data_IF_497652647238
#
_entry.id   IF_497652647238
#
_cell.length_a   1.000
_cell.length_b   1.000
_cell.length_c   1.000
_cell.angle_alpha   90.00
_cell.angle_beta   90.00
_cell.angle_gamma   90.00
#
_symmetry.space_group_name_H-M   'P 1'
#
loop_
_entity.id
_entity.type
_entity.pdbx_description
1 polymer ?
#
# COMPACT_ATOMS: atom_id res chain seq x y z
N UNK A 1 -0.96 5.39 -6.12
CA UNK A 1 -2.24 4.76 -5.94
C UNK A 1 -2.39 3.37 -6.12
N UNK A 2 -3.08 3.09 -4.64
CA UNK A 2 -3.44 1.43 -4.48
C UNK A 2 -4.78 1.12 -4.09
N UNK A 3 -5.39 0.54 -5.05
CA UNK A 3 -6.46 -0.33 -4.91
C UNK A 3 -6.96 -1.75 -3.51
N UNK A 4 -8.13 -1.54 -3.30
CA UNK A 4 -8.00 -2.69 -2.78
C UNK A 4 -7.84 -4.56 -3.05
N UNK A 5 -8.51 -4.35 -4.38
CA UNK A 5 -8.22 -5.24 -5.09
C UNK A 5 -7.00 -5.83 -5.39
N UNK A 6 -6.06 -5.20 -4.79
CA UNK A 6 -4.36 -5.15 -4.97
C UNK A 6 -4.19 -4.37 -6.61
N UNK A 7 -4.06 -3.48 -7.10
CA UNK A 7 -4.37 -2.82 -7.87
C UNK A 7 -3.20 -1.45 -7.75
N UNK A 8 -2.06 -0.88 -8.29
CA UNK A 8 -1.47 0.38 -8.67
C UNK A 8 -1.48 0.81 -9.96
N UNK A 9 -1.54 2.13 -9.50
CA UNK A 9 -1.19 2.90 -10.86
C UNK A 9 -0.11 4.17 -10.12
N UNK A 10 0.43 4.53 -11.21
CA UNK A 10 2.09 5.64 -11.11
C UNK A 10 1.79 6.01 -12.42
N UNK A 11 1.63 7.56 -12.26
CA UNK A 11 1.48 8.97 -13.37
C UNK A 11 1.59 9.78 -12.95
N UNK A 12 2.06 10.78 -13.75
CA UNK A 12 2.82 12.45 -13.32
C UNK A 12 1.45 13.14 -13.04
N UNK A 13 1.94 13.85 -11.74
CA UNK A 13 1.02 14.73 -10.90
C UNK A 13 0.80 15.98 -12.23
N UNK A 14 1.43 16.18 -12.97
CA UNK A 14 0.93 17.28 -14.52
C UNK A 14 -0.06 16.54 -15.43
N UNK A 15 -0.45 15.41 -15.03
CA UNK A 15 -1.50 14.80 -15.89
C UNK A 15 -2.82 15.02 -15.50
N UNK A 16 -2.70 16.04 -14.34
CA UNK A 16 -4.24 16.18 -13.67
C UNK A 16 -3.90 18.18 -13.34
N UNK A 17 -4.73 18.40 -14.32
CA UNK A 17 -5.25 19.67 -14.27
C UNK A 17 -5.83 20.24 -13.16
N UNK A 18 -5.10 21.49 -12.61
CA UNK A 18 -5.97 22.17 -11.80
C UNK A 18 -7.35 22.71 -11.84
N UNK A 19 -8.01 22.41 -10.32
CA UNK A 19 -9.26 22.86 -10.36
C UNK A 19 -9.69 23.24 -9.30
N UNK A 20 -11.03 23.75 -9.22
CA UNK A 20 -11.63 24.86 -8.14
C UNK A 20 -11.98 23.44 -7.04
N UNK A 21 -12.38 24.33 -6.14
CA UNK A 21 -12.86 23.52 -4.79
C UNK A 21 -13.92 22.85 -4.69
N UNK A 22 -14.72 23.28 -5.58
CA UNK A 22 -16.09 22.86 -5.83
C UNK A 22 -16.02 21.85 -7.41
N UNK A 23 -15.33 21.27 -7.45
CA UNK A 23 -15.22 20.27 -8.98
C UNK A 23 -15.44 18.75 -7.85
N UNK A 24 -15.34 17.85 -8.89
CA UNK A 24 -15.52 16.06 -8.90
C UNK A 24 -14.12 15.82 -9.21
N UNK A 25 -13.11 16.60 -9.74
CA UNK A 25 -11.96 16.01 -9.54
C UNK A 25 -12.03 15.16 -10.90
N UNK A 26 -10.67 14.49 -11.33
CA UNK A 26 -10.45 13.51 -12.55
C UNK A 26 -10.25 12.37 -11.63
N UNK A 27 -10.27 11.43 -12.88
CA UNK A 27 -10.10 9.82 -12.23
C UNK A 27 -8.29 9.43 -12.34
N UNK A 28 -8.21 9.19 -11.31
CA UNK A 28 -6.74 8.55 -11.20
C UNK A 28 -6.43 7.13 -11.51
N UNK A 29 -7.42 6.39 -11.35
CA UNK A 29 -7.07 4.61 -11.62
C UNK A 29 -8.90 4.20 -11.87
N UNK A 30 -8.94 3.45 -12.81
CA UNK A 30 -9.72 2.72 -13.45
C UNK A 30 -9.97 1.43 -12.49
N UNK A 31 -11.17 1.56 -11.71
CA UNK A 31 -11.33 0.49 -10.73
C UNK A 31 -12.26 -0.29 -11.32
N UNK A 32 -12.62 -1.99 -10.72
CA UNK A 32 -13.86 -2.74 -11.24
C UNK A 32 -14.54 -2.90 -10.24
N UNK A 33 -15.67 -3.16 -10.83
CA UNK A 33 -16.64 -3.71 -10.02
C UNK A 33 -16.78 -2.86 -8.26
N UNK A 34 -16.47 -4.05 -7.42
CA UNK A 34 -16.59 -3.03 -5.94
C UNK A 34 -15.37 -2.72 -5.07
N UNK A 35 -14.16 -2.90 -6.19
CA UNK A 35 -13.15 -2.30 -6.01
C UNK A 35 -12.67 -0.66 -5.54
N UNK A 36 -12.43 -0.02 -4.25
CA UNK A 36 -11.82 1.11 -3.91
C UNK A 36 -10.62 1.19 -4.07
N UNK A 37 -10.26 2.69 -3.68
CA UNK A 37 -8.75 2.86 -3.26
C UNK A 37 -8.64 2.87 -1.89
N UNK A 38 -7.62 2.53 -1.53
CA UNK A 38 -7.28 2.37 -0.16
C UNK A 38 -5.84 3.92 0.23
N UNK A 39 -4.98 3.99 -0.84
CA UNK A 39 -4.03 4.17 -0.32
C UNK A 39 -3.48 5.66 -1.59
N UNK A 40 -3.06 6.76 -1.56
CA UNK A 40 -2.43 7.85 -2.18
C UNK A 40 -1.09 8.28 -1.50
N UNK A 41 0.23 7.79 -2.05
CA UNK A 41 0.90 8.37 -2.22
C UNK A 41 1.91 9.27 -3.33
N UNK A 42 3.07 10.36 -2.86
CA UNK A 42 3.74 11.14 -3.84
C UNK A 42 4.93 10.76 -3.59
N UNK A 43 5.35 10.20 -5.28
CA UNK A 43 6.73 10.55 -5.34
C UNK A 43 7.78 11.41 -5.73
N UNK A 44 8.56 12.06 -4.83
CA UNK A 44 9.36 12.69 -5.41
C UNK A 44 10.74 12.64 -5.74
N UNK A 45 11.68 13.39 -5.94
CA UNK A 45 13.36 12.72 -6.19
C UNK A 45 13.99 12.81 -5.12
N UNK A 46 13.61 12.84 -3.69
CA UNK A 46 13.98 12.50 -2.49
C UNK A 46 13.45 11.11 -1.97
N UNK A 47 12.28 10.74 -2.30
CA UNK A 47 11.91 9.59 -1.24
C UNK A 47 12.19 8.99 -2.96
N UNK A 48 11.85 8.49 -4.29
CA UNK A 48 12.20 7.36 -5.31
C UNK A 48 12.99 6.50 -5.17
N UNK A 49 14.15 6.77 -4.11
CA UNK A 49 14.99 5.37 -3.26
C UNK A 49 13.91 4.49 -2.65
N UNK A 50 13.13 4.94 -2.11
CA UNK A 50 12.35 4.26 -0.97
C UNK A 50 11.82 3.04 -1.01
N UNK A 51 11.38 2.36 -0.51
CA UNK A 51 10.50 0.91 -0.16
C UNK A 51 9.02 1.32 -0.06
N UNK A 52 8.11 1.02 -0.87
CA UNK A 52 7.20 1.20 -0.90
C UNK A 52 6.43 -0.05 -0.22
N UNK A 53 5.54 -0.13 1.67
CA UNK A 53 4.97 -0.85 1.83
C UNK A 53 3.79 -1.15 1.60
N UNK A 54 3.53 -2.74 1.98
CA UNK A 54 2.08 -3.17 1.41
C UNK A 54 1.58 -4.14 2.54
N UNK A 55 0.32 -4.67 2.88
CA UNK A 55 -0.22 -4.94 4.17
C UNK A 55 -1.61 -5.35 3.49
N UNK A 56 -2.00 -6.53 3.83
CA UNK A 56 -2.73 -7.08 3.58
C UNK A 56 -3.62 -7.54 4.97
N UNK A 57 -5.29 -7.88 4.94
CA UNK A 57 -5.40 -8.10 5.82
C UNK A 57 -5.21 -8.96 6.41
N UNK A 58 -4.53 -10.61 6.74
CA UNK A 58 -4.48 -11.10 7.48
C UNK A 58 -3.05 -11.19 7.97
N UNK A 59 -2.71 -10.06 7.87
CA UNK A 59 -1.60 -9.71 8.81
C UNK A 59 -0.12 -10.20 7.82
N UNK A 60 -0.27 -10.48 6.46
CA UNK A 60 0.56 -10.95 5.70
C UNK A 60 1.13 -8.98 4.85
N UNK A 61 2.22 -8.91 4.40
CA UNK A 61 3.18 -8.15 4.33
C UNK A 61 4.09 -8.11 4.14
N UNK A 62 5.02 -6.68 2.78
CA UNK A 62 6.41 -6.98 2.56
C UNK A 62 6.81 -5.52 2.29
N UNK A 63 7.79 -4.77 1.88
CA UNK A 63 8.68 -3.92 1.23
C UNK A 63 8.44 -4.32 -0.32
N UNK A 64 8.64 -3.46 -1.06
CA UNK A 64 8.88 -3.44 -2.58
C UNK A 64 9.32 -1.74 -3.07
N UNK A 65 10.72 -1.88 -4.25
CA UNK A 65 11.05 -0.84 -4.25
C UNK A 65 10.23 -0.47 -5.28
N UNK A 66 10.21 1.21 -4.77
CA UNK A 66 9.03 2.17 -5.93
C UNK A 66 9.50 1.63 -7.42
N UNK A 67 10.37 1.32 -7.60
CA UNK A 67 11.28 1.68 -9.27
C UNK A 67 10.61 0.19 -10.31
N UNK A 68 9.78 -0.76 -8.84
CA UNK A 68 9.12 -1.91 -9.70
C UNK A 68 7.85 -1.55 -9.77
N UNK A 69 6.91 -0.18 -9.30
CA UNK A 69 5.69 0.67 -10.20
C UNK A 69 6.37 1.05 -11.00
N UNK A 70 6.26 0.69 -12.07
CA UNK A 70 6.51 1.58 -13.77
C UNK A 70 5.32 2.75 -13.54
N UNK A 71 5.85 3.90 -14.30
CA UNK A 71 5.04 5.12 -14.78
C UNK A 71 3.95 4.75 -15.74
N UNK A 72 2.64 4.66 -15.92
CA UNK A 72 1.46 4.97 -16.52
C UNK A 72 0.89 6.00 -17.14
N UNK A 73 -0.10 5.92 -17.54
CA UNK A 73 -1.08 7.46 -17.97
C UNK A 73 -1.89 7.27 -17.14
N UNK A 74 -2.24 8.21 -16.58
CA UNK A 74 -3.80 8.30 -15.37
C UNK A 74 -4.68 7.87 -16.46
N UNK A 75 -6.11 6.99 -15.53
CA UNK A 75 -7.00 6.94 -15.86
C UNK A 75 -6.88 5.38 -16.14
N UNK A 76 -5.60 4.43 -16.32
CA UNK A 76 -5.73 3.01 -16.35
C UNK A 76 -5.78 2.35 -15.61
N UNK A 77 -6.13 1.28 -15.79
CA UNK A 77 -6.62 -0.14 -14.64
C UNK A 77 -5.06 -0.44 -13.70
N UNK A 78 -4.08 -0.15 -13.83
CA UNK A 78 -2.86 -0.24 -13.23
C UNK A 78 -2.67 -1.71 -13.44
N UNK A 79 -1.13 -1.63 -12.26
CA UNK A 79 -0.38 -3.20 -12.11
C UNK A 79 -0.75 -3.67 -10.83
N UNK A 80 -0.23 -5.10 -11.02
CA UNK A 80 -0.79 -5.42 -9.62
C UNK A 80 0.63 -5.09 -8.09
N UNK A 81 0.03 -4.90 -7.39
CA UNK A 81 0.51 -4.38 -5.76
C UNK A 81 1.50 -5.73 -5.07
N UNK A 82 0.16 -6.43 -5.16
CA UNK A 82 0.38 -7.59 -4.51
C UNK A 82 -0.39 -8.96 -5.16
N UNK A 83 0.36 -10.09 -5.32
CA UNK A 83 -0.65 -11.53 -5.23
C UNK A 83 -1.68 -11.61 -4.26
N UNK A 84 -2.73 -11.10 -4.92
CA UNK A 84 -3.82 -11.46 -3.80
C UNK A 84 -4.32 -12.77 -3.74
N UNK A 85 -4.95 -13.53 -2.66
CA UNK A 85 -4.93 -14.70 -2.48
C UNK A 85 -5.76 -14.88 -1.01
N UNK A 86 -7.16 -15.93 -1.13
CA UNK A 86 -7.65 -16.25 -0.07
C UNK A 86 -6.84 -16.39 1.29
N UNK A 87 -5.69 -16.71 1.62
CA UNK A 87 -4.78 -16.46 2.11
C UNK A 87 -4.23 -14.73 2.65
N UNK A 88 -4.19 -14.44 1.79
CA UNK A 88 -3.48 -12.84 1.76
C UNK A 88 -4.49 -11.98 2.20
N UNK A 89 -5.82 -12.20 2.04
CA UNK A 89 -7.00 -11.39 2.07
C UNK A 89 -6.88 -10.14 0.58
N UNK A 90 -7.40 -8.86 1.04
CA UNK A 90 -6.85 -7.42 0.41
C UNK A 90 -6.07 -6.93 0.26
N UNK A 91 -5.57 -5.83 0.05
CA UNK A 91 -4.65 -5.08 0.40
C UNK A 91 -5.42 -3.64 1.85
N UNK A 92 -5.01 -3.41 2.42
CA UNK A 92 -5.37 -2.62 3.91
C UNK A 92 -4.40 -1.37 4.30
N UNK A 93 -3.37 -1.56 4.16
CA UNK A 93 -2.56 -0.56 3.92
C UNK A 93 -1.44 -0.55 2.87
N UNK A 94 -1.12 0.95 2.48
CA UNK A 94 0.01 0.80 1.53
C UNK A 94 0.60 1.98 1.72
N UNK A 95 1.68 2.31 1.86
CA UNK A 95 2.46 3.86 2.04
C UNK A 95 3.80 3.63 1.52
N UNK A 96 4.85 4.73 0.80
CA UNK A 96 5.71 4.97 0.89
C UNK A 96 6.40 4.96 2.35
N UNK A 97 7.48 4.14 2.64
CA UNK A 97 8.00 4.15 3.69
C UNK A 97 8.91 5.44 4.40
N UNK A 98 8.64 6.43 5.07
CA UNK A 98 9.56 7.58 5.49
C UNK A 98 11.09 7.60 5.95
N UNK A 99 11.73 8.27 5.76
CA UNK A 99 13.58 8.26 5.67
C UNK A 99 13.09 8.09 7.36
N UNK A 100 14.48 7.45 8.23
CA UNK A 100 14.68 7.54 9.28
C UNK A 100 13.51 6.85 10.16
N UNK A 101 12.54 6.03 9.54
CA UNK A 101 11.67 4.57 10.13
C UNK A 101 12.32 3.60 10.54
N UNK A 102 12.18 3.67 11.86
CA UNK A 102 12.74 2.75 12.98
C UNK A 102 12.03 1.63 12.86
N UNK A 103 10.49 1.68 13.27
CA UNK A 103 9.41 0.78 13.46
C UNK A 103 8.53 0.53 12.49
N UNK A 104 7.36 -0.20 12.23
CA UNK A 104 5.79 -0.10 12.38
C UNK A 104 5.14 -0.93 13.22
N UNK A 105 4.21 0.27 13.24
CA UNK A 105 3.04 -0.56 14.31
C UNK A 105 2.24 -0.98 13.80
N UNK A 106 1.31 -2.30 13.46
CA UNK A 106 0.05 -2.70 13.34
C UNK A 106 -0.61 -3.31 14.38
N UNK A 107 -2.10 -2.52 13.77
CA UNK A 107 -3.11 -2.95 14.96
C UNK A 107 -4.28 -3.41 13.93
N UNK A 108 -4.93 -4.53 14.58
CA UNK A 108 -5.77 -5.52 14.22
C UNK A 108 -7.64 -4.50 14.94
N UNK A 109 -8.29 -5.28 13.94
CA UNK A 109 -9.70 -4.61 14.25
C UNK A 109 -9.89 -5.11 16.34
N UNK A 110 -9.67 -6.08 16.53
CA UNK A 110 -9.89 -6.56 17.84
C UNK A 110 -8.75 -6.36 18.66
N UNK A 111 -7.84 -4.99 18.76
CA UNK A 111 -7.39 -4.41 19.54
C UNK A 111 -6.11 -4.87 19.66
N UNK A 112 -5.25 -6.27 18.86
CA UNK A 112 -4.32 -6.66 18.92
C UNK A 112 -2.81 -5.75 18.36
N UNK A 113 -2.37 -5.92 18.84
CA UNK A 113 -0.91 -4.53 18.56
C UNK A 113 0.59 -5.48 18.32
N UNK A 114 1.03 -5.38 16.99
CA UNK A 114 2.27 -5.97 17.36
C UNK A 114 3.21 -4.56 16.37
N UNK A 115 4.39 -4.77 16.92
CA UNK A 115 5.30 -3.97 17.02
C UNK A 115 6.50 -4.37 16.27
N UNK A 116 7.09 -3.96 14.95
CA UNK A 116 8.28 -4.81 14.35
C UNK A 116 9.43 -3.74 13.70
N UNK A 117 10.74 -4.29 13.45
CA UNK A 117 11.75 -3.57 13.35
C UNK A 117 11.48 -3.14 11.45
N UNK A 118 11.61 -2.27 10.86
CA UNK A 118 11.11 -2.22 9.66
C UNK A 118 12.24 -2.96 8.85
N UNK A 119 13.66 -3.11 9.30
CA UNK A 119 14.33 -4.08 8.83
C UNK A 119 14.17 -5.79 8.70
N UNK A 120 13.13 -5.93 9.63
CA UNK A 120 12.56 -7.55 9.37
C UNK A 120 11.92 -7.58 8.57
N UNK A 121 11.20 -6.43 7.61
CA UNK A 121 10.32 -6.44 6.78
C UNK A 121 10.97 -6.94 5.41
N UNK A 122 10.53 -7.86 4.58
CA UNK A 122 11.49 -8.25 3.43
C UNK A 122 10.83 -7.53 2.51
N UNK A 123 12.27 -7.55 1.65
CA UNK A 123 12.16 -6.56 0.74
C UNK A 123 11.95 -7.57 -0.99
N UNK A 124 10.67 -6.99 -1.60
CA UNK A 124 10.08 -8.69 -2.36
C UNK A 124 9.20 -7.94 -3.76
N UNK A 125 9.40 -8.30 -4.47
CA UNK A 125 8.55 -8.10 -5.92
C UNK A 125 7.21 -7.94 -5.60
N UNK A 126 6.72 -7.03 -6.79
CA UNK A 126 5.33 -6.34 -6.62
C UNK A 126 4.25 -7.72 -7.12
N UNK A 127 4.60 -8.61 -7.61
CA UNK A 127 3.65 -9.48 -7.58
C UNK A 127 3.92 -10.76 -7.06
N UNK A 128 3.90 -10.21 -5.73
CA UNK A 128 4.52 -11.45 -4.93
C UNK A 128 3.41 -11.48 -3.86
N UNK A 129 2.91 -12.35 -2.74
CA UNK A 129 2.23 -12.49 -1.47
C UNK A 129 2.79 -11.60 -0.54
N UNK A 130 4.29 -11.62 0.09
CA UNK A 130 4.58 -11.35 1.00
C UNK A 130 4.95 -12.59 2.37
N UNK A 131 5.27 -11.89 3.60
CA UNK A 131 5.16 -12.83 4.42
C UNK A 131 4.36 -12.41 5.97
N UNK A 132 4.45 -13.21 6.86
CA UNK A 132 3.59 -13.00 8.00
C UNK A 132 4.04 -11.55 8.56
N UNK A 133 3.33 -10.74 8.90
CA UNK A 133 4.03 -9.82 9.94
C UNK A 133 3.40 -9.66 10.92
N UNK A 134 1.56 -10.43 10.89
CA UNK A 134 0.89 -10.11 12.22
C UNK A 134 0.34 -11.50 12.38
N UNK A 135 0.66 -12.33 13.36
CA UNK A 135 -0.64 -13.50 13.45
C UNK A 135 -1.14 -13.28 14.87
N UNK A 136 -2.66 -13.48 14.21
CA UNK A 136 -4.12 -13.07 14.96
C UNK A 136 -4.31 -13.91 16.09
N UNK A 137 -4.57 -13.75 17.17
CA UNK A 137 -4.53 -14.51 18.39
C UNK A 137 -6.33 -15.45 17.93
N UNK A 138 -7.25 -14.58 17.26
CA UNK A 138 -8.27 -14.75 16.45
C UNK A 138 -8.36 -14.75 15.09
N UNK A 139 -8.71 -15.78 14.80
CA UNK A 139 -8.69 -16.84 13.06
C UNK A 139 -9.75 -15.66 12.19
N UNK A 140 -10.81 -15.06 13.13
CA UNK A 140 -11.74 -13.97 12.03
C UNK A 140 -10.63 -12.48 12.27
N UNK A 141 -9.88 -11.78 13.23
CA UNK A 141 -9.28 -11.02 13.05
C UNK A 141 -8.72 -10.48 11.88
N UNK A 142 -8.61 -8.98 11.26
CA UNK A 142 -7.58 -8.42 10.30
C UNK A 142 -7.04 -7.53 10.98
N UNK A 143 -6.31 -7.09 9.94
CA UNK A 143 -5.68 -5.61 10.43
C UNK A 143 -6.12 -4.56 9.84
N UNK A 144 -6.43 -3.63 10.88
CA UNK A 144 -7.25 -2.66 10.82
C UNK A 144 -6.39 -1.26 10.07
N UNK A 145 -5.29 -0.98 10.67
CA UNK A 145 -4.38 -0.15 10.70
C UNK A 145 -2.67 -0.31 10.82
N UNK A 146 -2.10 0.33 10.19
CA UNK A 146 -0.62 0.19 10.37
C UNK A 146 0.38 1.48 10.33
N UNK A 147 1.19 2.30 11.27
CA UNK A 147 1.52 3.45 11.01
C UNK A 147 3.57 2.98 11.44
N UNK A 148 4.25 3.56 10.71
CA UNK A 148 5.49 3.74 10.39
C UNK A 148 5.85 4.87 11.73
N UNK A 149 7.18 4.22 12.65
CA UNK A 149 7.33 5.54 13.77
C UNK A 149 8.47 5.40 12.93
N UNK A 150 8.90 6.80 13.06
CA UNK A 150 10.20 7.59 12.83
C UNK A 150 10.69 8.01 13.85
N UNK A 151 12.35 8.03 13.85
CA UNK A 151 13.07 8.66 15.26
C UNK A 151 12.69 10.32 15.94
#
# INVERSE_FOLDING_TARGET
>A
MVSHEGKSIRFSGEEVRGTGRDTMGVRGILLKGSDYLVSMDVITKENKSHDFLTIMEKGIGKKTAIVGFPKQRRGGQGVKVADIKDKTGKVIVSQIIPTETEGLIITSIKGQVVKLPIGSIPRLGRATSGVILMRFTDKSDTVAAATCLTK
#
